data_IF_137735269774
#
_entry.id   IF_137735269774
#
_cell.length_a   1.000
_cell.length_b   1.000
_cell.length_c   1.000
_cell.angle_alpha   90.00
_cell.angle_beta   90.00
_cell.angle_gamma   90.00
#
_symmetry.space_group_name_H-M   'P 1'
#
loop_
_entity.id
_entity.type
_entity.pdbx_description
1 polymer ?
#
# COMPACT_ATOMS: atom_id res chain seq x y z
N UNK A 1 7.70 26.98 -26.59
CA UNK A 1 6.45 27.79 -26.05
C UNK A 1 6.20 27.94 -24.65
N UNK A 2 6.62 28.98 -23.75
CA UNK A 2 6.94 28.80 -22.55
C UNK A 2 5.62 28.75 -21.59
N UNK A 3 5.72 27.42 -20.92
CA UNK A 3 4.22 26.76 -20.16
C UNK A 3 3.78 27.91 -19.51
N UNK A 4 2.65 28.23 -19.19
CA UNK A 4 2.08 28.94 -18.22
C UNK A 4 2.21 28.04 -17.00
N UNK A 5 2.43 28.76 -15.66
CA UNK A 5 2.20 27.85 -14.79
C UNK A 5 0.65 27.68 -14.66
N UNK A 6 0.70 26.21 -14.06
CA UNK A 6 -0.70 26.06 -14.05
C UNK A 6 -0.61 23.93 -12.99
N UNK A 7 -0.54 24.53 -11.56
CA UNK A 7 -0.38 23.32 -10.52
C UNK A 7 -1.78 23.61 -9.63
N UNK A 8 -2.98 23.00 -9.84
CA UNK A 8 -3.75 22.86 -8.94
C UNK A 8 -4.37 21.33 -8.28
N UNK A 9 -4.91 21.37 -7.26
CA UNK A 9 -5.80 20.04 -7.02
C UNK A 9 -7.15 19.82 -7.74
N UNK A 10 -7.02 18.57 -8.02
CA UNK A 10 -8.27 18.27 -9.23
C UNK A 10 -8.79 19.65 -10.49
N UNK A 11 -7.52 19.68 -10.94
CA UNK A 11 -7.73 20.60 -12.33
C UNK A 11 -8.60 21.07 -12.91
N UNK A 12 -9.40 21.70 -13.41
CA UNK A 12 -10.45 21.81 -14.56
C UNK A 12 -10.45 22.95 -15.53
N UNK A 13 -10.85 22.80 -16.96
CA UNK A 13 -10.78 24.03 -17.86
C UNK A 13 -11.25 25.01 -17.51
N UNK A 14 -12.25 25.14 -16.73
CA UNK A 14 -12.95 26.69 -15.83
C UNK A 14 -12.24 27.53 -14.76
N UNK A 15 -10.58 26.79 -14.59
CA UNK A 15 -9.72 27.13 -13.76
C UNK A 15 -8.66 27.97 -14.51
N UNK A 16 -8.73 27.78 -16.15
CA UNK A 16 -7.68 28.06 -16.58
C UNK A 16 -8.13 29.49 -17.22
N UNK A 17 -7.14 30.23 -17.15
CA UNK A 17 -6.85 31.93 -17.97
C UNK A 17 -6.46 31.59 -18.80
N UNK A 18 -6.71 32.91 -19.78
CA UNK A 18 -6.85 32.59 -21.24
C UNK A 18 -5.32 31.99 -22.03
N UNK A 19 -4.50 32.59 -21.26
CA UNK A 19 -2.80 31.43 -21.89
C UNK A 19 -2.50 30.33 -21.49
N UNK A 20 -3.05 29.90 -20.33
CA UNK A 20 -3.26 28.66 -19.39
C UNK A 20 -4.20 27.85 -20.91
N UNK A 21 -5.37 28.53 -20.81
CA UNK A 21 -6.41 27.73 -22.18
C UNK A 21 -6.00 27.60 -23.32
N UNK A 22 -5.04 28.57 -23.88
CA UNK A 22 -4.39 28.65 -25.18
C UNK A 22 -3.31 27.39 -25.20
N UNK A 23 -2.35 27.19 -24.20
CA UNK A 23 -1.55 26.16 -24.18
C UNK A 23 -2.16 24.95 -23.76
N UNK A 24 -3.08 24.60 -22.88
CA UNK A 24 -4.01 23.39 -22.73
C UNK A 24 -4.75 23.12 -24.29
N UNK A 25 -4.96 23.78 -25.29
CA UNK A 25 -5.49 23.38 -26.58
C UNK A 25 -4.42 22.69 -27.32
N UNK A 26 -3.13 23.29 -27.06
CA UNK A 26 -1.72 22.59 -27.49
C UNK A 26 -1.61 21.74 -26.87
N UNK A 27 -1.53 20.88 -25.83
CA UNK A 27 -1.30 19.83 -24.88
C UNK A 27 -2.10 18.75 -25.08
N UNK A 28 -3.92 19.04 -25.74
CA UNK A 28 -5.10 18.02 -25.91
C UNK A 28 -4.81 17.94 -27.20
N UNK A 29 -4.32 19.13 -28.51
CA UNK A 29 -4.38 18.09 -29.79
C UNK A 29 -2.83 17.69 -29.80
N UNK A 30 -1.98 17.45 -29.32
CA UNK A 30 -0.59 16.67 -28.91
C UNK A 30 -1.02 15.39 -28.08
N UNK A 31 -1.56 15.21 -27.10
CA UNK A 31 -2.36 13.95 -26.82
C UNK A 31 -2.95 13.28 -27.05
N UNK A 32 -4.12 13.78 -28.33
CA UNK A 32 -5.07 13.13 -28.77
C UNK A 32 -4.53 12.45 -30.10
N UNK A 33 -2.76 13.03 -30.58
CA UNK A 33 -2.09 12.32 -31.25
C UNK A 33 -1.13 11.66 -31.09
N UNK A 34 -1.37 11.50 -29.57
CA UNK A 34 -0.30 10.53 -28.91
C UNK A 34 1.22 10.86 -28.54
N UNK A 35 0.74 11.98 -28.96
CA UNK A 35 2.31 12.91 -29.05
C UNK A 35 2.62 13.38 -27.89
N UNK A 36 3.92 12.75 -27.16
CA UNK A 36 4.54 13.93 -25.97
C UNK A 36 4.78 15.48 -26.12
N UNK A 37 4.45 15.92 -24.89
CA UNK A 37 4.29 17.18 -24.81
C UNK A 37 5.05 17.70 -23.64
N UNK A 38 6.34 18.32 -23.69
CA UNK A 38 6.94 18.93 -22.41
C UNK A 38 5.97 19.96 -21.42
N UNK A 39 5.73 19.43 -20.23
CA UNK A 39 4.51 20.50 -19.54
C UNK A 39 5.47 21.00 -18.47
N UNK A 40 6.95 21.37 -18.47
CA UNK A 40 7.48 21.80 -17.39
C UNK A 40 7.24 21.76 -15.79
N UNK A 41 6.90 20.48 -15.45
CA UNK A 41 6.48 20.17 -13.97
C UNK A 41 4.95 20.55 -14.07
N UNK A 42 4.39 20.96 -15.03
CA UNK A 42 2.64 21.39 -14.41
C UNK A 42 1.96 20.74 -15.41
N UNK A 43 1.99 19.34 -14.69
CA UNK A 43 1.22 18.01 -15.03
C UNK A 43 -0.02 18.14 -14.50
N UNK A 44 -1.21 19.43 -13.84
CA UNK A 44 -2.83 19.57 -14.49
C UNK A 44 -3.28 20.05 -15.83
N UNK A 45 -2.31 20.30 -16.56
CA UNK A 45 -2.38 20.16 -17.83
C UNK A 45 -2.90 18.70 -18.52
N UNK A 46 -2.32 17.61 -18.37
CA UNK A 46 -2.11 16.57 -18.43
C UNK A 46 -3.82 15.91 -17.42
N UNK A 47 -3.22 16.17 -16.50
CA UNK A 47 -4.43 15.76 -15.54
C UNK A 47 -5.95 16.05 -16.39
N UNK A 48 -6.08 17.71 -16.50
CA UNK A 48 -7.44 17.90 -16.98
C UNK A 48 -7.58 17.14 -18.56
N UNK A 49 -7.05 17.26 -19.25
CA UNK A 49 -7.18 16.50 -20.77
C UNK A 49 -7.42 14.54 -20.08
N UNK A 50 -6.99 13.92 -19.11
CA UNK A 50 -7.07 12.84 -18.78
C UNK A 50 -8.33 12.88 -17.88
N UNK A 51 -8.91 13.62 -17.50
CA UNK A 51 -10.29 13.80 -17.15
C UNK A 51 -11.38 13.87 -17.54
N UNK A 52 -11.19 14.03 -18.85
CA UNK A 52 -11.78 14.68 -20.00
C UNK A 52 -11.87 13.65 -21.09
N UNK A 53 -11.01 12.12 -20.69
CA UNK A 53 -11.11 11.06 -21.26
C UNK A 53 -11.68 10.25 -20.30
N UNK A 54 -11.26 10.19 -19.36
CA UNK A 54 -12.04 9.60 -18.30
C UNK A 54 -13.44 9.76 -18.49
N UNK A 55 -14.46 10.91 -18.37
CA UNK A 55 -15.57 11.15 -18.39
C UNK A 55 -16.28 10.19 -19.37
N UNK A 56 -15.63 9.97 -20.63
CA UNK A 56 -16.18 9.35 -22.12
C UNK A 56 -16.22 7.91 -21.32
N UNK A 57 -15.86 7.36 -20.17
CA UNK A 57 -15.41 6.05 -20.27
C UNK A 57 -16.54 4.96 -20.88
N UNK A 58 -17.97 5.47 -20.64
CA UNK A 58 -19.21 5.01 -21.82
C UNK A 58 -19.35 4.77 -22.44
N UNK A 59 -18.53 5.70 -23.75
CA UNK A 59 -18.51 6.19 -25.13
C UNK A 59 -17.29 4.93 -25.63
N UNK A 60 -15.96 5.35 -24.90
CA UNK A 60 -15.13 4.76 -25.65
C UNK A 60 -14.33 3.05 -24.68
N UNK A 61 -14.98 2.66 -23.86
CA UNK A 61 -14.98 1.54 -22.99
C UNK A 61 -13.54 1.70 -22.49
N UNK A 62 -13.23 0.61 -21.67
CA UNK A 62 -12.64 0.04 -20.47
C UNK A 62 -11.14 -0.35 -21.40
N UNK A 63 -11.05 -0.62 -22.62
CA UNK A 63 -10.27 -1.75 -23.22
C UNK A 63 -8.94 -0.37 -23.92
N UNK A 64 -10.18 0.75 -24.57
CA UNK A 64 -9.26 1.78 -25.27
C UNK A 64 -8.73 2.10 -24.17
N UNK A 65 -9.80 2.38 -23.11
CA UNK A 65 -8.72 3.75 -21.95
C UNK A 65 -8.33 3.34 -21.63
N UNK A 66 -7.84 1.92 -21.21
CA UNK A 66 -6.40 1.32 -20.56
C UNK A 66 -5.25 1.12 -21.33
N UNK A 67 -5.29 1.02 -22.35
CA UNK A 67 -4.63 1.31 -23.13
C UNK A 67 -3.83 2.48 -22.95
N UNK A 68 -4.16 3.55 -23.14
CA UNK A 68 -4.34 4.93 -23.29
C UNK A 68 -3.84 5.82 -22.28
N UNK A 69 -4.46 5.02 -21.16
CA UNK A 69 -3.51 5.40 -19.52
C UNK A 69 -2.61 4.72 -19.50
N UNK A 70 -2.17 3.79 -19.78
CA UNK A 70 -0.53 2.88 -19.84
C UNK A 70 0.17 3.84 -21.02
N UNK A 71 0.03 4.13 -21.63
CA UNK A 71 0.72 4.90 -22.82
C UNK A 71 1.28 6.14 -22.03
N UNK A 72 0.09 6.94 -21.68
CA UNK A 72 0.51 8.09 -21.28
C UNK A 72 1.21 7.57 -19.81
N UNK A 73 0.95 6.82 -18.69
CA UNK A 73 1.83 6.88 -17.77
C UNK A 73 4.02 6.41 -18.49
N UNK A 74 3.65 5.86 -19.40
CA UNK A 74 5.09 5.19 -19.95
C UNK A 74 5.49 6.73 -20.83
N UNK A 75 4.92 7.57 -21.29
CA UNK A 75 5.94 8.61 -21.89
C UNK A 75 6.15 9.82 -20.61
N UNK A 76 5.32 10.05 -19.88
CA UNK A 76 5.15 11.01 -18.40
C UNK A 76 5.94 10.02 -17.55
N UNK A 77 6.48 8.89 -17.84
CA UNK A 77 7.83 8.28 -16.57
C UNK A 77 8.38 9.25 -15.54
N UNK A 78 8.89 10.46 -16.45
CA UNK A 78 9.41 11.26 -15.52
C UNK A 78 8.49 12.25 -14.58
N UNK A 79 7.50 11.92 -14.57
CA UNK A 79 6.60 12.56 -13.96
C UNK A 79 6.19 11.89 -12.96
N UNK A 80 6.67 11.41 -12.00
CA UNK A 80 6.47 9.93 -11.25
C UNK A 80 4.80 10.03 -10.89
N UNK A 81 4.43 11.59 -10.22
CA UNK A 81 3.05 11.27 -10.18
C UNK A 81 2.14 10.97 -10.79
N UNK A 82 2.25 11.64 -11.93
CA UNK A 82 1.33 11.39 -12.85
C UNK A 82 1.12 10.07 -13.80
N UNK A 83 2.38 9.57 -13.34
CA UNK A 83 2.69 7.98 -14.16
C UNK A 83 2.01 6.90 -12.88
N UNK A 84 1.89 7.03 -11.87
CA UNK A 84 1.32 6.27 -11.28
C UNK A 84 -0.09 6.39 -10.80
N UNK A 85 -0.71 7.67 -11.07
CA UNK A 85 -2.27 8.18 -11.34
C UNK A 85 -2.89 7.16 -12.99
N UNK A 86 -1.70 7.50 -13.37
CA UNK A 86 -2.22 6.86 -15.23
C UNK A 86 -2.53 5.35 -14.61
N UNK A 87 -1.12 4.57 -14.57
CA UNK A 87 -1.13 3.13 -14.04
C UNK A 87 -2.10 2.59 -12.94
N UNK A 88 -2.89 3.53 -11.92
CA UNK A 88 -3.63 2.83 -11.10
C UNK A 88 -5.40 3.16 -11.60
N UNK A 89 -5.77 4.42 -12.07
CA UNK A 89 -6.67 4.23 -13.43
C UNK A 89 -6.48 2.78 -14.50
N UNK A 90 -6.12 2.87 -14.98
CA UNK A 90 -5.71 1.67 -16.15
C UNK A 90 -6.10 0.34 -15.42
N UNK A 91 -5.36 0.11 -14.58
CA UNK A 91 -5.56 -0.95 -13.07
C UNK A 91 -7.23 -0.98 -13.34
N UNK A 92 -8.04 0.37 -12.68
CA UNK A 92 -9.69 0.29 -12.38
C UNK A 92 -9.97 0.06 -13.79
N UNK A 93 -9.45 0.05 -15.08
CA UNK A 93 -10.01 -0.56 -16.18
C UNK A 93 -10.28 -1.90 -16.35
N UNK A 94 -9.10 -2.31 -16.03
CA UNK A 94 -9.43 -4.29 -15.59
C UNK A 94 -10.63 -4.54 -14.39
N UNK A 95 -10.87 -3.78 -13.60
CA UNK A 95 -11.99 -4.06 -12.62
C UNK A 95 -13.47 -3.93 -13.78
N UNK A 96 -13.65 -3.24 -13.98
CA UNK A 96 -14.59 -1.86 -15.12
C UNK A 96 -14.93 -3.66 -15.78
N UNK A 97 -13.94 -4.18 -16.22
CA UNK A 97 -13.78 -5.23 -17.80
C UNK A 97 -13.64 -6.35 -17.06
N UNK A 98 -14.21 -6.76 -15.74
CA UNK A 98 -14.04 -8.01 -14.92
C UNK A 98 -12.74 -9.24 -15.45
N UNK A 99 -11.57 -8.22 -15.55
CA UNK A 99 -10.34 -8.75 -15.79
C UNK A 99 -9.59 -9.17 -14.46
N UNK A 100 -10.26 -9.48 -13.78
CA UNK A 100 -10.13 -9.67 -11.93
C UNK A 100 -8.81 -10.66 -11.84
N UNK A 101 -8.03 -11.24 -12.46
CA UNK A 101 -7.19 -12.03 -12.18
C UNK A 101 -5.90 -11.54 -12.63
N UNK A 102 -6.53 -10.56 -14.01
CA UNK A 102 -5.13 -9.62 -14.68
C UNK A 102 -5.01 -8.59 -13.53
N UNK A 103 -5.88 -8.13 -13.33
CA UNK A 103 -5.85 -7.06 -12.15
C UNK A 103 -5.42 -7.37 -10.84
N UNK A 104 -5.34 -8.27 -10.15
CA UNK A 104 -4.16 -9.31 -8.88
C UNK A 104 -2.94 -9.11 -9.59
N UNK A 105 -2.53 -9.73 -10.71
CA UNK A 105 -1.20 -9.93 -11.04
C UNK A 105 -0.79 -8.59 -11.34
N UNK A 106 -1.47 -7.87 -12.09
CA UNK A 106 -0.98 -6.28 -11.96
C UNK A 106 -1.02 -5.59 -11.03
N UNK A 107 -1.09 -5.71 -10.01
CA UNK A 107 -1.58 -5.01 -8.54
C UNK A 107 -1.00 -6.05 -7.51
N UNK A 108 -0.28 -6.58 -7.68
CA UNK A 108 0.53 -7.60 -6.80
C UNK A 108 1.74 -7.01 -6.05
N UNK A 109 1.56 -6.84 -4.81
CA UNK A 109 2.52 -5.69 -3.71
C UNK A 109 4.18 -6.50 -4.06
N UNK A 110 4.39 -5.61 -4.44
CA UNK A 110 6.24 -5.65 -4.74
C UNK A 110 6.71 -5.74 -3.71
N UNK A 111 6.50 -5.01 -2.94
CA UNK A 111 7.07 -4.46 -1.33
C UNK A 111 6.18 -5.11 -0.05
N UNK A 112 6.35 -5.59 0.77
CA UNK A 112 6.29 -6.27 1.90
C UNK A 112 5.43 -4.87 2.84
N UNK A 113 6.15 -3.71 2.75
CA UNK A 113 6.48 -2.60 3.22
C UNK A 113 5.10 -1.93 3.10
N UNK A 114 5.03 -0.99 4.43
CA UNK A 114 3.76 0.37 4.32
C UNK A 114 2.53 -0.30 4.32
N UNK A 115 1.39 0.41 4.71
CA UNK A 115 -0.15 0.41 4.87
C UNK A 115 -0.40 0.73 3.73
N UNK A 116 -1.24 -0.30 3.27
CA UNK A 116 -2.17 -0.19 1.92
C UNK A 116 -3.73 -0.52 2.19
N UNK A 117 -4.13 0.20 3.24
CA UNK A 117 -5.70 -0.44 3.73
C UNK A 117 -6.21 -0.71 2.99
N UNK A 118 -6.79 0.42 2.06
CA UNK A 118 -7.77 0.29 0.83
C UNK A 118 -7.88 -0.74 -0.20
N UNK A 119 -6.48 -0.73 -0.50
CA UNK A 119 -5.94 -1.33 -1.45
C UNK A 119 -5.59 -2.61 -1.97
N UNK A 120 -5.32 -2.87 -0.17
CA UNK A 120 -5.23 -4.31 -0.07
C UNK A 120 -6.79 -5.06 0.30
N UNK A 121 -7.85 -4.02 0.98
CA UNK A 121 -8.65 -4.60 1.46
C UNK A 121 -9.92 -4.83 -0.12
N UNK A 122 -9.43 -3.91 -1.20
CA UNK A 122 -10.03 -4.03 -2.31
C UNK A 122 -9.36 -5.83 -3.30
N UNK A 123 -8.17 -5.69 -3.31
CA UNK A 123 -7.63 -7.03 -3.48
C UNK A 123 -7.83 -8.39 -3.12
N UNK A 124 -8.04 -8.20 -1.41
CA UNK A 124 -8.28 -9.14 -1.01
C UNK A 124 -10.53 -9.82 -1.08
N UNK A 125 -10.91 -8.48 -1.46
CA UNK A 125 -12.54 -8.50 -1.91
C UNK A 125 -12.50 -9.25 -3.47
N UNK A 126 -11.27 -8.49 -4.32
CA UNK A 126 -11.97 -9.30 -5.72
C UNK A 126 -10.91 -10.83 -5.46
N UNK A 127 -10.23 -11.43 -4.47
CA UNK A 127 -10.02 -12.45 -4.23
C UNK A 127 -11.25 -13.79 -3.69
N UNK A 128 -11.63 -12.88 -2.89
CA UNK A 128 -13.25 -13.58 -2.46
C UNK A 128 -13.97 -14.07 -3.43
N UNK A 129 -14.04 -12.77 -4.02
CA UNK A 129 -15.10 -13.05 -5.23
C UNK A 129 -14.70 -14.04 -6.28
N UNK A 130 -13.22 -14.09 -6.50
CA UNK A 130 -12.89 -15.29 -7.36
C UNK A 130 -12.76 -16.72 -6.66
N UNK A 131 -12.92 -16.99 -5.23
CA UNK A 131 -13.24 -17.76 -4.69
C UNK A 131 -11.67 -18.27 -4.03
N UNK A 132 -11.04 -17.51 -4.29
CA UNK A 132 -8.90 -17.68 -4.18
C UNK A 132 -9.01 -17.29 -3.09
N UNK A 133 -7.71 -18.28 -2.37
CA UNK A 133 -7.53 -17.95 -0.56
C UNK A 133 -7.12 -16.20 -0.74
N UNK A 134 -6.83 -16.08 0.63
CA UNK A 134 -6.82 -14.55 0.78
C UNK A 134 -5.05 -14.32 0.62
N UNK A 135 -4.11 -13.22 0.04
CA UNK A 135 -2.49 -13.09 -0.31
C UNK A 135 -2.18 -13.15 1.41
N UNK A 136 -1.28 -13.61 1.67
CA UNK A 136 -0.69 -12.91 3.07
C UNK A 136 -0.32 -11.68 3.01
N UNK A 137 0.11 -11.11 2.05
CA UNK A 137 0.97 -10.13 1.75
C UNK A 137 -0.06 -9.14 1.90
N UNK A 138 -1.54 -9.06 1.27
CA UNK A 138 -2.84 -8.33 1.25
C UNK A 138 -3.09 -7.91 2.75
N UNK A 139 -3.37 -9.44 3.42
CA UNK A 139 -3.67 -9.17 4.53
C UNK A 139 -2.76 -8.62 5.68
N UNK A 140 -1.47 -8.96 5.55
CA UNK A 140 -0.46 -7.94 6.27
C UNK A 140 -0.57 -6.42 6.51
N UNK A 141 -0.52 -6.41 4.48
CA UNK A 141 -0.39 -4.30 4.18
C UNK A 141 -1.68 -4.02 4.25
N UNK A 142 -2.83 -4.84 4.50
CA UNK A 142 -3.83 -4.42 5.50
C UNK A 142 -4.09 -3.70 6.65
N UNK A 143 -3.55 -4.80 7.67
CA UNK A 143 -3.23 -4.37 8.67
C UNK A 143 -2.19 -3.78 9.40
N UNK A 144 -1.49 -3.63 8.31
CA UNK A 144 -0.02 -2.37 8.64
C UNK A 144 1.01 -3.43 9.24
N UNK A 145 1.92 -4.10 8.92
CA UNK A 145 3.07 -4.85 8.84
C UNK A 145 4.31 -4.14 9.94
N UNK A 146 4.89 -4.59 10.19
CA UNK A 146 5.89 -4.45 10.75
C UNK A 146 7.02 -3.82 10.11
N UNK A 147 7.59 -2.87 10.45
CA UNK A 147 8.87 -1.82 9.78
C UNK A 147 9.83 -1.38 10.31
N UNK A 148 11.08 -2.10 10.41
CA UNK A 148 12.36 -1.91 10.80
C UNK A 148 13.66 -1.70 9.99
N UNK A 149 15.03 -1.72 10.68
CA UNK A 149 16.35 -2.16 9.21
C UNK A 149 16.01 -3.09 9.06
N UNK A 150 16.10 -4.49 9.83
CA UNK A 150 15.75 -5.48 9.27
C UNK A 150 15.26 -6.08 8.01
N UNK A 151 14.25 -5.86 8.77
CA UNK A 151 12.95 -6.17 7.55
C UNK A 151 13.17 -5.21 5.66
N UNK A 152 13.84 -4.17 6.56
CA UNK A 152 13.93 -2.87 5.18
C UNK A 152 15.02 -3.41 4.26
N UNK A 153 16.28 -3.99 4.75
CA UNK A 153 17.69 -4.54 4.07
C UNK A 153 17.51 -5.72 3.70
N UNK A 154 15.77 -6.96 3.97
CA UNK A 154 15.76 -8.04 4.01
C UNK A 154 14.42 -8.21 3.64
N UNK A 155 13.89 -7.49 2.39
CA UNK A 155 12.49 -7.63 2.24
C UNK A 155 12.45 -8.80 1.50
N UNK A 156 12.94 -9.46 0.43
CA UNK A 156 12.26 -10.29 -0.02
C UNK A 156 12.53 -11.89 1.04
N UNK A 157 13.56 -11.72 1.60
CA UNK A 157 13.24 -13.09 2.45
C UNK A 157 12.53 -13.01 3.60
N UNK A 158 11.82 -11.84 4.20
CA UNK A 158 10.88 -11.78 4.77
C UNK A 158 9.43 -11.96 4.53
N UNK A 159 9.72 -11.46 3.44
CA UNK A 159 8.17 -11.60 1.80
C UNK A 159 7.67 -12.96 2.28
N UNK A 160 8.93 -13.84 1.94
CA UNK A 160 8.78 -15.21 1.88
C UNK A 160 8.26 -15.84 3.16
N UNK A 161 9.02 -14.91 4.32
CA UNK A 161 8.49 -16.03 6.08
C UNK A 161 7.16 -15.41 6.14
N UNK A 162 6.12 -14.32 5.58
CA UNK A 162 5.26 -13.91 5.74
C UNK A 162 4.69 -14.64 5.43
N UNK A 163 4.99 -15.65 4.04
CA UNK A 163 3.67 -15.95 2.94
C UNK A 163 3.74 -17.78 3.75
N UNK A 164 4.95 -18.36 4.40
CA UNK A 164 5.01 -19.93 5.35
C UNK A 164 4.38 -19.52 6.18
N UNK A 165 4.30 -18.58 7.13
CA UNK A 165 3.99 -18.49 8.91
C UNK A 165 2.20 -18.23 8.57
N UNK A 166 1.92 -17.54 7.31
CA UNK A 166 0.36 -16.77 7.46
C UNK A 166 -0.24 -17.79 6.80
N UNK A 167 0.30 -19.24 5.61
CA UNK A 167 -0.41 -19.74 5.16
C UNK A 167 -0.54 -20.85 6.31
N UNK A 168 0.66 -21.49 7.02
CA UNK A 168 0.70 -22.24 7.99
C UNK A 168 -0.16 -21.96 9.31
N UNK A 169 -0.48 -20.86 9.69
CA UNK A 169 -1.48 -20.60 10.29
C UNK A 169 -2.50 -20.73 10.05
N UNK A 170 -2.98 -20.19 8.69
CA UNK A 170 -4.66 -20.30 8.25
C UNK A 170 -4.56 -22.57 7.68
N UNK A 171 -3.44 -23.21 7.98
CA UNK A 171 -4.13 -24.61 7.75
C UNK A 171 -4.29 -24.99 9.13
N UNK A 172 -3.59 -24.74 10.08
CA UNK A 172 -3.84 -25.18 11.38
C UNK A 172 -5.10 -24.85 12.02
N UNK A 173 -5.71 -23.41 11.74
CA UNK A 173 -6.84 -22.81 12.39
C UNK A 173 -7.61 -22.73 11.23
N UNK A 174 -8.10 -21.85 10.26
CA UNK A 174 -8.71 -21.17 9.52
C UNK A 174 -8.51 -20.59 8.53
N UNK A 175 -9.11 -21.23 6.99
CA UNK A 175 -8.68 -19.84 5.94
C UNK A 175 -8.94 -18.24 6.48
N UNK A 176 -8.36 -17.49 6.40
CA UNK A 176 -8.31 -15.87 6.04
C UNK A 176 -9.75 -15.00 5.84
N UNK A 177 -10.65 -15.82 5.09
CA UNK A 177 -11.63 -15.49 4.41
C UNK A 177 -12.62 -15.72 5.41
N UNK A 178 -13.21 -17.11 5.82
CA UNK A 178 -14.06 -17.64 7.19
C UNK A 178 -13.35 -16.88 8.51
N UNK A 179 -11.78 -16.69 9.07
CA UNK A 179 -11.60 -15.97 10.08
C UNK A 179 -11.91 -14.56 10.38
N UNK A 180 -12.30 -13.65 8.79
CA UNK A 180 -12.88 -12.56 9.04
C UNK A 180 -14.08 -12.82 9.23
N UNK A 181 -15.00 -13.37 8.64
CA UNK A 181 -16.29 -13.62 8.87
C UNK A 181 -16.62 -13.86 9.78
N UNK A 182 -15.87 -15.36 11.17
CA UNK A 182 -15.98 -15.46 11.94
C UNK A 182 -15.95 -14.56 13.12
N UNK A 183 -14.60 -13.07 12.73
CA UNK A 183 -14.74 -11.82 14.03
C UNK A 183 -16.21 -11.38 13.77
N UNK A 184 -16.52 -10.93 12.19
CA UNK A 184 -17.48 -10.54 12.48
C UNK A 184 -18.79 -10.71 13.09
N UNK A 185 -18.83 -12.01 12.98
CA UNK A 185 -19.97 -12.61 13.92
C UNK A 185 -20.19 -12.68 15.20
N UNK A 186 -18.54 -13.08 16.06
CA UNK A 186 -18.16 -12.93 17.33
C UNK A 186 -18.38 -11.49 17.98
N UNK A 187 -18.18 -10.88 17.40
CA UNK A 187 -17.76 -9.31 17.61
C UNK A 187 -19.28 -8.54 17.18
N UNK A 188 -20.87 -9.63 16.90
CA UNK A 188 -21.99 -8.84 16.96
C UNK A 188 -22.00 -7.59 16.01
N UNK A 189 -21.27 -7.23 14.97
CA UNK A 189 -21.14 -6.41 13.81
C UNK A 189 -21.42 -6.90 12.66
N UNK A 190 -22.11 -6.09 12.23
CA UNK A 190 -23.11 -6.14 10.66
C UNK A 190 -21.59 -5.72 9.60
N UNK A 191 -21.20 -6.65 8.87
CA UNK A 191 -20.94 -6.51 7.84
C UNK A 191 -20.69 -5.00 7.05
N UNK A 192 -20.19 -3.98 6.61
CA UNK A 192 -20.12 -2.92 6.32
C UNK A 192 -20.09 -2.96 4.82
N UNK A 193 -21.03 -3.47 3.63
CA UNK A 193 -21.00 -3.24 2.45
C UNK A 193 -21.07 -2.17 1.59
N UNK A 194 -19.98 -1.59 1.26
CA UNK A 194 -19.95 -0.26 0.13
C UNK A 194 -19.79 -0.66 -1.47
N UNK A 195 -20.64 0.22 -2.15
CA UNK A 195 -20.34 0.23 -3.53
C UNK A 195 -19.13 1.17 -3.64
N UNK A 196 -18.25 0.29 -4.72
CA UNK A 196 -16.69 1.34 -4.88
C UNK A 196 -17.30 1.79 -6.14
N UNK A 197 -16.46 3.40 -6.08
CA UNK A 197 -16.52 3.67 -7.91
C UNK A 197 -15.14 3.79 -8.56
N UNK A 198 -14.98 3.28 -9.31
CA UNK A 198 -13.88 3.06 -10.41
C UNK A 198 -13.38 5.01 -10.42
N UNK A 199 -12.16 4.91 -10.78
CA UNK A 199 -11.60 6.35 -10.79
C UNK A 199 -11.56 7.02 -9.82
N UNK A 200 -11.41 6.76 -8.51
CA UNK A 200 -10.99 7.40 -7.35
C UNK A 200 -9.85 8.64 -7.70
N UNK A 201 -10.08 9.62 -6.95
CA UNK A 201 -9.51 11.23 -7.31
C UNK A 201 -9.65 11.58 -8.71
N UNK A 202 -10.86 11.27 -9.85
CA UNK A 202 -11.04 12.06 -10.42
C UNK A 202 -12.48 12.82 -10.06
N UNK A 203 -12.40 13.83 -10.55
CA UNK A 203 -13.51 15.24 -10.78
C UNK A 203 -14.63 14.97 -12.02
N UNK A 204 -15.02 13.55 -11.89
CA UNK A 204 -16.43 13.30 -12.61
C UNK A 204 -17.37 13.68 -11.83
N UNK A 205 -18.80 13.72 -12.88
CA UNK A 205 -20.04 13.75 -12.56
C UNK A 205 -20.85 12.68 -11.89
N UNK A 206 -19.94 11.43 -12.97
CA UNK A 206 -20.92 10.44 -12.80
C UNK A 206 -19.62 8.95 -13.21
N UNK A 207 -19.34 8.00 -12.12
CA UNK A 207 -18.57 6.69 -12.44
C UNK A 207 -19.09 5.93 -12.60
N UNK A 208 -18.03 5.13 -13.22
CA UNK A 208 -18.84 3.97 -13.14
C UNK A 208 -18.25 3.29 -11.73
N UNK A 209 -19.04 1.93 -11.50
CA UNK A 209 -19.14 1.38 -10.05
C UNK A 209 -18.58 -0.19 -10.45
N UNK A 210 -17.95 -0.71 -9.36
CA UNK A 210 -17.46 -2.16 -9.24
C UNK A 210 -19.02 -2.77 -9.54
N UNK A 211 -19.11 -4.23 -10.20
CA UNK A 211 -20.58 -4.78 -10.36
C UNK A 211 -20.21 -5.53 -9.11
N UNK A 212 -19.53 -5.85 -8.30
CA UNK A 212 -20.08 -6.37 -6.80
C UNK A 212 -19.57 -5.28 -5.91
N UNK A 213 -20.11 -5.44 -4.24
CA UNK A 213 -20.02 -4.74 -3.26
C UNK A 213 -18.91 -5.20 -2.21
N UNK A 214 -17.76 -3.94 -2.01
CA UNK A 214 -16.81 -4.35 -0.85
C UNK A 214 -16.95 -4.56 0.42
N UNK A 215 -16.63 -5.82 1.03
CA UNK A 215 -16.63 -5.58 2.50
C UNK A 215 -15.41 -4.98 3.03
N UNK A 216 -15.68 -4.24 3.97
CA UNK A 216 -14.46 -3.81 4.80
C UNK A 216 -14.07 -4.53 5.64
N UNK A 217 -13.14 -5.25 5.10
CA UNK A 217 -12.81 -5.79 6.02
C UNK A 217 -11.38 -5.34 7.23
N UNK A 218 -10.87 -4.36 7.60
CA UNK A 218 -10.29 -3.52 7.75
C UNK A 218 -11.08 -2.63 8.88
N UNK A 219 -12.47 -3.23 9.21
CA UNK A 219 -13.41 -2.48 9.58
C UNK A 219 -12.75 -3.12 11.41
N UNK A 220 -11.99 -4.25 11.34
CA UNK A 220 -11.63 -5.27 12.38
C UNK A 220 -10.60 -4.52 13.55
N UNK A 221 -9.72 -3.05 13.00
CA UNK A 221 -9.21 -2.24 13.87
C UNK A 221 -10.34 -1.68 14.83
N UNK A 222 -11.33 -1.17 14.52
CA UNK A 222 -12.58 -0.17 15.29
C UNK A 222 -12.59 -0.72 16.49
N UNK A 223 -12.41 -1.95 16.40
CA UNK A 223 -13.35 -2.51 18.08
C UNK A 223 -12.23 -3.29 19.16
N UNK A 224 -11.05 -2.35 19.15
CA UNK A 224 -10.20 -3.32 20.10
C UNK A 224 -10.15 -3.29 21.77
N UNK A 225 -11.62 -2.99 22.53
CA UNK A 225 -12.17 -3.10 23.61
C UNK A 225 -12.49 -4.41 24.35
N UNK A 226 -12.84 -5.54 23.22
CA UNK A 226 -12.48 -6.82 23.54
C UNK A 226 -11.49 -7.90 23.06
N UNK A 227 -10.60 -8.46 23.96
CA UNK A 227 -9.46 -9.35 23.94
C UNK A 227 -9.30 -9.95 22.57
N UNK A 228 -8.47 -10.57 21.85
CA UNK A 228 -7.82 -11.33 20.71
C UNK A 228 -8.79 -11.04 19.63
N UNK A 229 -7.95 -9.45 19.34
CA UNK A 229 -7.97 -9.26 18.02
C UNK A 229 -6.91 -9.59 16.63
N UNK A 230 -7.93 -9.95 15.39
CA UNK A 230 -7.47 -9.92 14.51
C UNK A 230 -5.84 -9.56 14.08
N UNK A 231 -6.03 -8.51 14.81
CA UNK A 231 -4.84 -7.31 14.30
C UNK A 231 -3.85 -8.06 15.08
N UNK A 232 -3.79 -7.89 15.89
CA UNK A 232 -2.81 -8.77 17.36
C UNK A 232 -2.87 -10.30 16.45
N UNK A 233 -3.35 -10.94 16.23
CA UNK A 233 -2.51 -12.34 15.50
C UNK A 233 -1.72 -11.74 14.08
N UNK A 234 -2.21 -10.95 13.82
CA UNK A 234 -1.38 -10.05 12.57
C UNK A 234 -0.13 -9.82 12.81
N UNK A 235 -0.29 -9.07 13.88
CA UNK A 235 0.93 -8.45 14.14
C UNK A 235 1.71 -9.64 14.67
N UNK A 236 1.48 -11.00 15.97
CA UNK A 236 2.02 -11.50 16.16
C UNK A 236 2.71 -12.51 15.00
N UNK A 237 1.92 -13.03 14.20
CA UNK A 237 2.46 -13.62 12.77
C UNK A 237 3.41 -13.05 11.98
N UNK A 238 3.33 -11.59 12.06
CA UNK A 238 4.49 -10.47 11.39
C UNK A 238 5.81 -10.68 12.22
N UNK A 239 5.63 -11.08 13.51
CA UNK A 239 6.75 -11.15 14.75
C UNK A 239 6.96 -12.25 14.32
N UNK A 240 6.66 -13.27 14.18
CA UNK A 240 7.29 -14.51 13.56
C UNK A 240 7.96 -14.67 12.90
N UNK A 241 7.51 -14.18 11.44
CA UNK A 241 7.92 -14.02 10.10
C UNK A 241 9.08 -13.35 10.36
N UNK A 242 9.09 -12.47 11.14
CA UNK A 242 10.83 -11.52 11.11
C UNK A 242 11.77 -12.76 11.98
N UNK A 243 11.43 -13.34 12.85
CA UNK A 243 12.00 -14.03 14.17
C UNK A 243 12.44 -15.32 12.79
N UNK A 244 11.57 -15.83 11.96
CA UNK A 244 12.11 -17.17 11.15
C UNK A 244 12.87 -16.13 10.07
N UNK A 245 13.04 -15.22 9.57
CA UNK A 245 14.05 -14.39 8.50
C UNK A 245 15.18 -14.24 9.29
N UNK A 246 15.38 -13.66 10.35
CA UNK A 246 16.34 -13.32 11.74
C UNK A 246 17.42 -14.92 12.17
N UNK A 247 16.34 -15.87 11.90
CA UNK A 247 16.91 -17.47 12.00
C UNK A 247 17.68 -17.89 11.06
N UNK A 248 17.59 -17.63 9.91
CA UNK A 248 17.96 -17.96 8.20
C UNK A 248 19.14 -16.92 8.22
N UNK A 249 18.70 -15.69 8.65
CA UNK A 249 20.05 -14.51 8.59
C UNK A 249 21.10 -14.47 9.24
N UNK A 250 20.96 -15.99 10.71
CA UNK A 250 22.14 -16.03 11.69
C UNK A 250 21.75 -14.65 12.41
N UNK A 251 21.07 -13.85 12.29
CA UNK A 251 21.00 -12.58 13.99
C UNK A 251 19.92 -12.99 14.45
N UNK A 252 20.18 -12.73 15.93
CA UNK A 252 19.45 -12.68 17.06
C UNK A 252 17.77 -12.31 17.10
N UNK A 253 16.74 -13.40 17.25
CA UNK A 253 15.33 -13.42 17.29
C UNK A 253 15.27 -11.56 18.21
N UNK A 254 14.05 -11.34 17.92
CA UNK A 254 13.50 -10.13 18.40
C UNK A 254 13.04 -10.81 20.05
N UNK A 255 13.64 -9.63 21.13
CA UNK A 255 13.69 -9.77 21.97
C UNK A 255 15.00 -10.63 22.35
N UNK A 256 15.64 -11.47 22.12
CA UNK A 256 16.62 -12.05 22.11
C UNK A 256 18.05 -10.94 22.37
N UNK A 257 17.78 -10.08 21.43
CA UNK A 257 19.60 -9.49 21.38
C UNK A 257 19.37 -8.32 22.81
N UNK A 258 18.79 -7.92 23.24
CA UNK A 258 18.42 -7.51 24.59
C UNK A 258 19.05 -8.30 25.77
N UNK A 259 18.60 -9.77 25.41
CA UNK A 259 19.33 -10.52 26.79
C UNK A 259 20.67 -10.57 26.25
N UNK A 260 21.46 -10.61 25.15
CA UNK A 260 22.73 -10.70 25.01
C UNK A 260 23.36 -9.40 25.05
N UNK A 261 23.00 -8.31 24.90
CA UNK A 261 23.64 -6.82 25.73
C UNK A 261 23.26 -6.63 26.96
N UNK A 262 22.47 -7.09 27.72
CA UNK A 262 22.32 -7.11 29.27
C UNK A 262 23.69 -7.91 29.76
N UNK A 263 23.56 -9.08 29.11
CA UNK A 263 24.60 -10.34 29.94
C UNK A 263 26.11 -9.76 29.46
N UNK A 264 25.98 -9.10 28.06
CA UNK A 264 27.70 -8.51 28.30
C UNK A 264 27.29 -7.37 28.84
N UNK A 265 26.66 -6.30 29.01
CA UNK A 265 26.53 -5.38 29.71
C UNK A 265 26.61 -5.68 31.35
N UNK A 266 26.55 -6.40 31.51
CA UNK A 266 26.69 -7.10 33.52
C UNK A 266 27.96 -7.55 33.06
N UNK A 267 28.69 -9.02 32.32
CA UNK A 267 30.16 -9.05 32.52
C UNK A 267 30.87 -7.86 32.25
N UNK A 268 30.80 -6.77 31.16
CA UNK A 268 31.55 -5.77 31.58
C UNK A 268 31.33 -4.57 32.87
N UNK A 269 30.38 -5.00 33.32
CA UNK A 269 30.03 -4.37 34.73
C UNK A 269 30.64 -4.91 35.69
N UNK A 270 30.93 -6.29 35.58
CA UNK A 270 31.91 -7.05 36.95
C UNK A 270 33.63 -7.21 37.02
N UNK A 271 33.70 -6.65 35.56
CA UNK A 271 35.25 -6.89 35.23
C UNK A 271 35.61 -5.13 35.59
N UNK A 272 35.11 -4.28 35.08
CA UNK A 272 35.37 -2.79 35.66
C UNK A 272 34.87 -2.56 37.17
N UNK A 273 33.90 -3.57 37.74
CA UNK A 273 33.84 -2.90 39.20
C UNK A 273 34.86 -3.37 40.32
N UNK A 274 36.24 -4.20 39.72
CA UNK A 274 36.99 -4.48 40.48
C UNK A 274 38.46 -3.65 40.15
N UNK A 275 37.96 -2.56 39.69
CA UNK A 275 39.83 -1.60 39.16
C UNK A 275 38.95 -0.41 40.01
N UNK A 276 39.87 -0.45 40.70
CA UNK A 276 39.90 0.81 41.91
C UNK A 276 40.84 1.53 41.40
N UNK A 277 39.58 2.80 40.64
CA UNK A 277 40.20 3.92 40.01
C UNK A 277 39.40 4.81 39.01
N UNK A 278 38.17 5.30 39.35
CA UNK A 278 37.79 6.18 38.78
C UNK A 278 36.11 6.35 39.11
N UNK A 279 35.15 7.14 40.34
CA UNK A 279 34.06 6.61 40.37
C UNK A 279 33.14 7.59 39.25
N UNK A 280 34.24 7.99 38.50
CA UNK A 280 33.71 9.02 37.37
C UNK A 280 32.49 8.59 36.42
N UNK A 281 32.93 7.34 35.91
CA UNK A 281 32.34 6.63 34.72
C UNK A 281 30.94 5.86 35.16
N UNK A 282 30.84 5.76 36.50
CA UNK A 282 29.49 5.38 36.30
C UNK A 282 28.89 6.39 36.26
N UNK A 283 28.20 7.21 36.30
CA UNK A 283 27.99 8.94 35.93
C UNK A 283 27.36 8.63 34.73
N UNK A 284 27.96 9.28 33.92
CA UNK A 284 27.95 8.98 32.14
C UNK A 284 27.62 8.11 31.50
N UNK A 285 27.52 6.89 32.03
CA UNK A 285 26.70 5.62 30.84
C UNK A 285 25.20 5.44 31.18
N UNK A 286 25.31 5.77 32.61
CA UNK A 286 23.83 5.68 32.97
C UNK A 286 22.54 6.61 32.13
N UNK A 287 23.32 7.42 31.93
CA UNK A 287 22.62 8.97 31.19
C UNK A 287 22.45 8.77 29.75
N UNK A 288 23.36 7.55 29.18
CA UNK A 288 23.21 7.49 27.78
C UNK A 288 22.32 6.24 27.43
N UNK A 289 22.27 5.46 28.39
CA UNK A 289 21.38 4.32 27.83
C UNK A 289 19.91 4.19 28.35
N UNK A 290 19.46 5.54 29.37
CA UNK A 290 18.10 5.85 29.12
C UNK A 290 17.34 7.02 28.34
N UNK A 291 17.73 6.55 27.19
CA UNK A 291 17.14 7.25 25.50
C UNK A 291 17.00 5.75 24.37
#
# INVERSE_FOLDING_TARGET
MKVPKFNMYFPSQDDMDHDQLSFYEVVESNLNKGNYIDVDGNISYVFVFIYKLLSRWNEDGFDRLSEFLIYLSEIYKHEEKLSEYCLHWAFDCLLGLEKYEEYLDKTEPKEVLGTRTHASNLRLNVQKKLGLSANPIDVLRMFGGRKNQFIIENQTLYRDCIIDVFNEYAQENMEWFSLFDEWFVQNKKPRTLYERTLFNGVALQEKPYLQFKIECLYAAYDLSDTVDDLYDTVKLLSKEAENKARGIAGVPKIGEGWISETALFRRLEAEFSNTEGNSTWKTNLVRQAAF
#
